data_IF_986316780809
#
_entry.id   IF_986316780809
#
_cell.length_a   1.000
_cell.length_b   1.000
_cell.length_c   1.000
_cell.angle_alpha   90.00
_cell.angle_beta   90.00
_cell.angle_gamma   90.00
#
_symmetry.space_group_name_H-M   'P 1'
#
loop_
_entity.id
_entity.type
_entity.pdbx_description
1 polymer ?
#
# COMPACT_ATOMS: atom_id res chain seq x y z
N UNK A 1 28.46 -52.49 -41.73
CA UNK A 1 29.46 -52.70 -42.65
C UNK A 1 28.67 -51.38 -43.44
N UNK A 2 29.25 -50.15 -43.92
CA UNK A 2 30.20 -49.79 -44.91
C UNK A 2 29.14 -49.58 -46.25
N UNK A 3 29.24 -48.30 -46.43
CA UNK A 3 29.72 -47.71 -47.83
C UNK A 3 29.38 -46.09 -48.47
N UNK A 4 30.62 -45.64 -47.73
CA UNK A 4 31.46 -44.64 -48.99
C UNK A 4 31.17 -43.18 -49.44
N UNK A 5 31.47 -42.13 -48.36
CA UNK A 5 32.60 -41.59 -49.81
C UNK A 5 32.08 -40.63 -50.76
N UNK A 6 31.78 -39.44 -50.67
CA UNK A 6 33.23 -37.97 -51.21
C UNK A 6 33.00 -38.79 -52.71
N UNK A 7 32.76 -37.31 -53.30
CA UNK A 7 34.02 -36.08 -53.38
C UNK A 7 33.37 -35.07 -54.17
N UNK A 8 34.26 -33.69 -54.21
CA UNK A 8 34.24 -32.76 -54.57
C UNK A 8 34.24 -32.10 -55.88
N UNK A 9 33.60 -30.98 -56.47
CA UNK A 9 33.69 -30.65 -57.91
C UNK A 9 33.58 -29.12 -57.83
N UNK A 10 34.50 -28.76 -57.95
CA UNK A 10 34.74 -27.29 -58.17
C UNK A 10 34.59 -27.08 -59.61
N UNK A 11 34.43 -25.93 -59.60
CA UNK A 11 35.15 -24.72 -60.49
C UNK A 11 33.86 -23.29 -61.25
N UNK A 12 34.38 -22.00 -60.84
CA UNK A 12 34.54 -21.13 -61.67
C UNK A 12 33.82 -20.77 -62.53
N UNK A 13 33.40 -19.14 -62.73
CA UNK A 13 34.18 -17.76 -62.57
C UNK A 13 33.10 -16.51 -61.78
N UNK A 14 34.03 -16.02 -61.45
CA UNK A 14 34.00 -14.66 -60.92
C UNK A 14 32.70 -13.89 -62.38
N UNK A 15 31.90 -12.64 -62.27
CA UNK A 15 32.48 -11.28 -61.44
C UNK A 15 30.96 -10.76 -61.27
N UNK A 16 30.75 -9.48 -60.22
CA UNK A 16 31.52 -9.11 -58.90
C UNK A 16 30.80 -8.05 -58.53
N UNK A 17 31.43 -8.14 -57.27
CA UNK A 17 31.25 -6.92 -56.02
C UNK A 17 30.10 -5.86 -56.10
N UNK A 18 29.34 -5.07 -55.49
CA UNK A 18 29.58 -5.22 -53.96
C UNK A 18 28.45 -4.54 -52.99
N UNK A 19 28.11 -5.10 -51.98
CA UNK A 19 27.47 -4.86 -50.90
C UNK A 19 26.65 -3.64 -50.35
N UNK A 20 25.66 -3.93 -49.11
CA UNK A 20 24.99 -4.90 -48.57
C UNK A 20 23.74 -4.86 -47.58
N UNK A 21 23.77 -5.78 -47.50
CA UNK A 21 22.59 -5.71 -46.61
C UNK A 21 22.13 -6.22 -45.09
N UNK A 22 20.92 -5.91 -44.51
CA UNK A 22 20.43 -5.99 -43.04
C UNK A 22 21.01 -6.77 -42.42
N UNK A 23 21.21 -5.93 -41.10
CA UNK A 23 20.62 -6.83 -39.81
C UNK A 23 21.36 -8.29 -39.47
N UNK A 24 22.24 -6.98 -38.10
CA UNK A 24 22.19 -8.55 -37.24
C UNK A 24 21.98 -8.20 -35.83
N UNK A 25 21.38 -7.98 -34.69
CA UNK A 25 20.75 -7.56 -33.50
C UNK A 25 22.21 -7.74 -32.42
N UNK A 26 22.68 -6.72 -31.98
CA UNK A 26 23.90 -6.74 -30.93
C UNK A 26 22.91 -7.41 -29.81
N UNK A 27 23.59 -8.00 -28.57
CA UNK A 27 22.94 -8.06 -27.60
C UNK A 27 23.84 -7.28 -26.74
N UNK A 28 23.59 -6.46 -25.99
CA UNK A 28 24.12 -5.14 -24.68
C UNK A 28 24.64 -6.04 -23.94
N UNK A 29 26.02 -6.21 -23.88
CA UNK A 29 27.26 -6.58 -22.90
C UNK A 29 26.94 -5.75 -22.03
N UNK A 30 26.31 -6.01 -20.48
CA UNK A 30 26.78 -4.99 -19.27
C UNK A 30 27.83 -5.70 -19.23
N UNK A 31 28.88 -4.93 -19.11
CA UNK A 31 30.07 -4.91 -18.28
C UNK A 31 29.73 -4.12 -17.33
N UNK A 32 29.59 -5.58 -16.10
CA UNK A 32 30.12 -5.47 -14.24
C UNK A 32 31.40 -4.56 -14.30
N UNK A 33 31.27 -3.39 -14.38
CA UNK A 33 32.56 -2.72 -13.46
C UNK A 33 32.69 -2.98 -12.13
N UNK A 34 33.18 -3.70 -11.22
CA UNK A 34 33.69 -3.67 -10.06
C UNK A 34 34.19 -2.09 -9.81
N UNK A 35 33.51 -1.48 -8.83
CA UNK A 35 34.19 -0.48 -8.98
C UNK A 35 35.07 -1.11 -7.16
N UNK A 36 36.73 -0.35 -7.61
CA UNK A 36 37.39 -0.45 -6.26
C UNK A 36 36.62 0.69 -5.45
N UNK A 37 37.52 0.69 -4.32
CA UNK A 37 37.50 1.61 -2.96
C UNK A 37 37.97 2.91 -3.86
N UNK A 38 37.13 3.77 -2.79
CA UNK A 38 37.85 5.41 -2.34
C UNK A 38 38.17 6.03 -3.90
N UNK A 39 37.04 6.22 -4.79
CA UNK A 39 37.14 7.70 -5.71
C UNK A 39 35.99 8.09 -5.02
N UNK A 40 36.46 9.72 -4.94
CA UNK A 40 34.94 11.04 -4.17
C UNK A 40 34.10 10.98 -5.07
N UNK A 41 33.04 10.70 -4.78
CA UNK A 41 31.90 10.69 -5.87
C UNK A 41 31.22 11.70 -5.92
N UNK A 42 31.74 12.34 -6.92
CA UNK A 42 30.95 13.40 -7.66
C UNK A 42 29.36 13.24 -7.74
N UNK A 43 28.74 14.63 -8.00
CA UNK A 43 27.04 14.79 -8.23
C UNK A 43 26.58 13.98 -8.50
N UNK A 44 25.79 13.23 -8.74
CA UNK A 44 24.93 11.83 -9.12
C UNK A 44 24.11 12.94 -10.32
N UNK A 45 23.71 12.45 -11.39
CA UNK A 45 23.28 13.09 -12.46
C UNK A 45 21.44 12.86 -11.63
N UNK A 46 20.67 13.82 -11.37
CA UNK A 46 19.01 13.70 -11.05
C UNK A 46 18.11 13.03 -12.28
N UNK A 47 19.12 13.63 -13.54
CA UNK A 47 17.73 13.10 -14.58
C UNK A 47 18.50 11.43 -14.57
N UNK A 48 19.48 11.12 -14.79
CA UNK A 48 19.98 9.65 -14.45
C UNK A 48 19.26 8.33 -13.79
N UNK A 49 19.03 9.16 -12.63
CA UNK A 49 18.92 8.58 -11.50
C UNK A 49 17.42 8.52 -11.74
N UNK A 50 16.57 9.34 -12.06
CA UNK A 50 15.10 9.56 -12.24
C UNK A 50 14.49 8.12 -13.52
N UNK A 51 15.33 8.06 -14.75
CA UNK A 51 15.31 6.97 -15.66
C UNK A 51 15.81 5.78 -15.26
N UNK A 52 17.22 5.83 -14.37
CA UNK A 52 17.48 4.18 -13.63
C UNK A 52 15.89 3.53 -12.74
N UNK A 53 15.48 4.64 -11.95
CA UNK A 53 14.40 4.13 -11.12
C UNK A 53 13.50 3.54 -12.01
N UNK A 54 12.48 3.83 -12.69
CA UNK A 54 11.79 3.96 -13.68
C UNK A 54 12.48 2.48 -14.25
N UNK A 55 13.66 2.54 -15.03
CA UNK A 55 13.95 1.69 -15.57
C UNK A 55 13.96 -0.24 -15.23
N UNK A 56 14.29 -0.27 -13.66
CA UNK A 56 14.66 -1.18 -12.56
C UNK A 56 12.87 -1.36 -12.33
N UNK A 57 12.21 -0.37 -11.95
CA UNK A 57 10.72 -0.59 -11.87
C UNK A 57 9.78 -1.44 -12.77
N UNK A 58 9.97 -1.10 -13.91
CA UNK A 58 9.93 -1.62 -15.51
C UNK A 58 10.23 -3.05 -16.06
N UNK A 59 10.85 -3.45 -15.42
CA UNK A 59 11.90 -4.70 -15.84
C UNK A 59 11.10 -5.97 -15.07
N UNK A 60 11.06 -6.94 -15.96
CA UNK A 60 9.98 -8.03 -15.73
C UNK A 60 11.55 -9.25 -14.61
N UNK A 61 11.98 -8.27 -13.93
CA UNK A 61 13.02 -8.93 -12.79
C UNK A 61 12.19 -9.36 -11.53
N UNK A 62 12.70 -10.47 -10.54
CA UNK A 62 12.31 -10.86 -9.45
C UNK A 62 12.39 -9.63 -8.28
N UNK A 63 10.90 -9.36 -7.24
CA UNK A 63 11.09 -8.08 -6.74
C UNK A 63 12.46 -8.25 -5.87
N UNK A 64 12.91 -9.04 -5.00
CA UNK A 64 14.20 -9.58 -4.64
C UNK A 64 15.33 -8.28 -5.27
N UNK A 65 15.45 -8.68 -6.61
CA UNK A 65 16.22 -8.14 -7.65
C UNK A 65 15.77 -6.69 -7.72
N UNK A 66 14.82 -6.25 -7.42
CA UNK A 66 14.47 -5.33 -7.56
C UNK A 66 14.43 -4.12 -6.38
N UNK A 67 14.31 -5.20 -5.10
CA UNK A 67 14.78 -4.28 -4.01
C UNK A 67 16.38 -4.14 -3.74
N UNK A 68 16.86 -4.76 -3.86
CA UNK A 68 18.70 -4.70 -3.95
C UNK A 68 18.95 -3.44 -4.80
N UNK A 69 18.41 -3.37 -6.24
CA UNK A 69 19.00 -2.16 -7.23
C UNK A 69 18.39 -0.98 -6.60
N UNK A 70 17.18 -1.04 -6.44
CA UNK A 70 16.35 0.25 -6.19
C UNK A 70 17.17 1.29 -5.19
N UNK A 71 17.56 0.31 -3.90
CA UNK A 71 17.89 0.65 -2.66
C UNK A 71 19.01 0.95 -2.46
N UNK A 72 20.31 0.45 -3.32
CA UNK A 72 21.40 0.83 -4.12
C UNK A 72 21.46 2.18 -5.23
N UNK A 73 20.47 1.95 -5.79
CA UNK A 73 20.36 3.50 -6.84
C UNK A 73 19.45 4.49 -5.47
N UNK A 74 18.98 4.60 -4.73
CA UNK A 74 18.70 5.47 -3.71
C UNK A 74 19.96 5.81 -2.57
N UNK A 75 20.20 5.22 -2.52
CA UNK A 75 21.43 5.43 -1.59
C UNK A 75 22.48 6.20 -2.15
N UNK A 76 23.04 5.69 -3.53
CA UNK A 76 23.69 6.59 -4.18
C UNK A 76 23.25 7.94 -4.59
N UNK A 77 21.85 8.52 -4.54
CA UNK A 77 21.46 9.56 -4.23
C UNK A 77 21.31 10.33 -3.57
N UNK A 78 20.93 9.72 -1.98
CA UNK A 78 21.05 10.43 -1.05
C UNK A 78 22.69 11.01 -0.77
N UNK A 79 23.37 10.27 -0.70
CA UNK A 79 24.89 10.61 -0.31
C UNK A 79 25.74 12.00 -0.88
N UNK A 80 24.63 12.18 -1.81
CA UNK A 80 24.84 13.78 -2.80
C UNK A 80 23.63 14.53 -3.36
N UNK A 81 22.59 14.28 -2.20
CA UNK A 81 21.31 14.79 -2.80
C UNK A 81 21.25 16.31 -3.56
N UNK A 82 21.81 17.32 -1.84
CA UNK A 82 21.38 18.55 -2.23
C UNK A 82 22.25 19.41 -3.35
N UNK A 83 23.61 18.50 -3.60
CA UNK A 83 24.57 19.35 -4.62
C UNK A 83 24.00 18.63 -5.89
N UNK A 84 23.45 17.37 -5.80
CA UNK A 84 22.59 16.75 -7.19
C UNK A 84 21.52 17.61 -7.82
N UNK A 85 20.75 17.83 -6.42
CA UNK A 85 19.30 18.93 -7.02
C UNK A 85 19.76 20.54 -7.71
N UNK A 86 20.43 20.83 -6.76
CA UNK A 86 20.86 22.09 -6.58
C UNK A 86 21.68 22.16 -8.34
N UNK A 87 22.16 21.38 -8.43
CA UNK A 87 23.26 21.58 -10.34
C UNK A 87 22.32 20.88 -11.55
N UNK A 88 21.50 20.15 -10.91
CA UNK A 88 20.09 19.74 -12.01
C UNK A 88 19.01 21.25 -11.78
N UNK A 89 18.93 21.70 -11.04
CA UNK A 89 17.69 22.65 -11.22
C UNK A 89 18.49 24.29 -11.61
N UNK A 90 19.30 24.29 -11.40
CA UNK A 90 20.75 25.69 -12.03
C UNK A 90 20.49 26.05 -13.37
N UNK A 91 20.56 25.24 -13.94
CA UNK A 91 20.45 25.78 -15.73
C UNK A 91 19.59 25.44 -15.91
N UNK A 92 18.15 25.22 -15.94
CA UNK A 92 17.06 25.20 -16.15
C UNK A 92 15.93 26.05 -16.03
N UNK A 93 15.45 26.57 -16.83
CA UNK A 93 13.77 27.40 -17.16
C UNK A 93 12.87 27.02 -16.03
N UNK A 94 11.97 27.56 -15.47
CA UNK A 94 10.66 27.14 -14.46
C UNK A 94 10.04 26.56 -14.98
N UNK A 95 9.97 26.48 -16.36
CA UNK A 95 8.83 25.11 -16.41
C UNK A 95 9.62 23.85 -16.59
N UNK A 96 10.89 23.74 -17.04
CA UNK A 96 11.78 22.17 -16.58
C UNK A 96 12.34 21.88 -15.70
N UNK A 97 12.61 23.05 -15.05
CA UNK A 97 12.30 22.44 -13.29
C UNK A 97 11.25 22.11 -12.83
N UNK A 98 10.12 22.22 -12.64
CA UNK A 98 8.89 21.87 -12.58
C UNK A 98 8.75 20.64 -13.42
N UNK A 99 8.77 19.84 -14.39
CA UNK A 99 8.42 18.89 -15.01
C UNK A 99 9.52 18.10 -14.63
N UNK A 100 10.93 18.31 -14.15
CA UNK A 100 12.21 17.22 -13.57
C UNK A 100 11.62 17.01 -12.24
N UNK A 101 10.99 18.47 -11.22
CA UNK A 101 10.31 18.04 -10.03
C UNK A 101 9.33 16.67 -10.09
N UNK A 102 8.55 16.95 -11.29
CA UNK A 102 7.49 16.27 -11.15
C UNK A 102 7.81 14.83 -11.59
N UNK A 103 8.81 14.73 -12.48
CA UNK A 103 9.13 13.30 -12.43
C UNK A 103 10.23 13.01 -12.20
N UNK A 104 10.84 13.59 -10.96
CA UNK A 104 11.92 13.14 -9.61
C UNK A 104 10.40 12.16 -8.79
N UNK A 105 9.87 13.14 -8.65
CA UNK A 105 8.60 12.91 -7.47
C UNK A 105 7.96 11.28 -7.73
N UNK A 106 7.63 11.43 -8.74
CA UNK A 106 6.93 9.80 -9.69
C UNK A 106 7.98 8.82 -9.75
N UNK A 107 9.17 8.87 -9.85
CA UNK A 107 10.46 7.99 -9.85
C UNK A 107 10.38 7.51 -8.41
N UNK A 108 10.50 8.48 -7.48
CA UNK A 108 10.56 8.33 -6.11
C UNK A 108 9.42 7.40 -5.57
N UNK A 109 8.15 8.02 -5.59
CA UNK A 109 6.62 7.59 -5.60
C UNK A 109 6.86 5.98 -5.97
N UNK A 110 6.84 5.42 -7.28
CA UNK A 110 7.17 4.57 -7.74
C UNK A 110 8.28 3.34 -7.15
N UNK A 111 9.19 3.74 -6.41
CA UNK A 111 10.33 3.03 -5.73
C UNK A 111 9.98 2.85 -4.17
N UNK A 112 8.97 3.47 -4.00
CA UNK A 112 8.94 3.04 -2.10
C UNK A 112 8.29 1.74 -2.14
N UNK A 113 7.67 1.31 -2.92
CA UNK A 113 7.67 -0.15 -3.22
C UNK A 113 7.91 -1.66 -2.70
N UNK A 114 9.33 -1.09 -3.23
CA UNK A 114 10.91 -1.61 -2.92
C UNK A 114 11.75 -1.00 -2.17
N UNK A 115 11.36 -0.17 -1.36
CA UNK A 115 11.94 0.35 -0.07
C UNK A 115 11.72 -0.19 1.34
N UNK A 116 13.05 -0.52 1.91
CA UNK A 116 12.14 -0.96 3.40
C UNK A 116 11.69 0.39 4.39
N UNK A 117 10.46 0.59 4.97
CA UNK A 117 10.28 1.84 5.67
C UNK A 117 11.60 1.36 7.44
N UNK A 118 11.85 2.79 6.96
CA UNK A 118 13.05 3.06 8.38
C UNK A 118 11.98 3.43 9.29
N UNK A 119 11.69 2.48 10.04
CA UNK A 119 11.30 2.50 11.27
C UNK A 119 12.23 3.63 12.28
N UNK A 120 11.49 3.45 12.86
CA UNK A 120 12.05 5.03 14.15
C UNK A 120 12.96 4.19 15.26
N UNK A 121 13.76 3.37 14.68
CA UNK A 121 14.47 2.32 15.62
C UNK A 121 15.98 3.49 16.36
N UNK A 122 15.66 4.87 16.54
CA UNK A 122 16.51 5.43 17.21
C UNK A 122 16.32 5.95 18.31
N UNK A 123 15.27 5.68 19.16
CA UNK A 123 14.89 6.42 20.30
C UNK A 123 14.54 5.75 21.49
N UNK A 124 15.33 4.51 21.77
CA UNK A 124 15.45 3.80 22.91
C UNK A 124 16.98 3.12 23.32
N UNK A 125 17.83 3.98 23.15
CA UNK A 125 19.19 3.93 23.43
C UNK A 125 19.85 5.22 24.33
N UNK A 126 18.35 5.19 25.83
CA UNK A 126 19.53 5.47 26.71
C UNK A 126 19.21 4.72 28.24
N UNK A 127 19.70 3.97 28.83
CA UNK A 127 19.44 3.81 30.15
C UNK A 127 18.76 2.95 30.30
N UNK A 128 19.51 1.39 30.60
CA UNK A 128 19.01 0.15 31.01
C UNK A 128 18.69 0.19 32.59
N UNK A 129 17.52 -0.66 32.39
CA UNK A 129 17.80 -1.47 34.43
C UNK A 129 16.77 -2.42 33.68
N UNK A 130 17.24 -3.76 34.16
CA UNK A 130 16.48 -4.82 34.31
C UNK A 130 15.44 -4.73 35.73
N UNK A 131 13.89 -4.55 35.38
CA UNK A 131 13.30 -5.66 36.32
C UNK A 131 12.50 -5.88 36.11
N UNK A 132 12.36 -7.44 35.96
CA UNK A 132 11.30 -8.18 35.81
C UNK A 132 10.58 -8.53 36.73
N UNK A 133 8.87 -8.34 36.48
CA UNK A 133 7.86 -8.88 37.75
C UNK A 133 6.72 -8.89 37.25
N UNK A 134 6.29 -10.54 37.11
CA UNK A 134 4.88 -10.67 36.69
C UNK A 134 4.24 -10.38 37.68
N UNK A 135 2.76 -9.89 37.41
CA UNK A 135 2.18 -10.19 38.29
C UNK A 135 0.05 -10.02 37.44
N UNK A 136 -0.89 -10.76 37.44
CA UNK A 136 -1.81 -11.01 36.80
C UNK A 136 -3.09 -10.10 37.62
N UNK A 137 -3.76 -10.01 36.42
CA UNK A 137 -4.96 -8.93 36.58
C UNK A 137 -5.43 -7.54 36.52
N UNK A 138 -5.22 -6.96 35.74
CA UNK A 138 -5.92 -5.62 35.34
C UNK A 138 -7.19 -5.29 34.78
N UNK A 139 -7.97 -4.57 35.23
CA UNK A 139 -8.87 -4.73 34.21
C UNK A 139 -9.59 -4.31 32.83
N UNK A 140 -10.71 -4.78 32.00
CA UNK A 140 -11.35 -4.81 30.59
C UNK A 140 -11.97 -3.62 30.57
N UNK A 141 -11.16 -2.16 30.83
CA UNK A 141 -11.72 -0.93 30.28
C UNK A 141 -10.77 -0.06 29.15
N UNK A 142 -11.53 -0.23 27.98
CA UNK A 142 -10.91 1.37 26.82
C UNK A 142 -9.28 0.61 26.35
N UNK A 143 -9.59 -0.22 25.30
CA UNK A 143 -8.17 0.12 24.24
C UNK A 143 -8.79 0.40 22.96
N UNK A 144 -9.01 2.17 22.82
CA UNK A 144 -9.34 2.59 21.37
C UNK A 144 -8.56 3.93 21.91
N UNK A 145 -7.82 4.00 20.51
CA UNK A 145 -6.41 5.18 20.65
C UNK A 145 -5.11 4.53 21.75
N UNK A 146 -3.97 4.34 21.16
CA UNK A 146 -2.45 4.75 21.56
C UNK A 146 -2.37 5.45 20.08
N UNK A 147 -2.72 6.56 20.18
CA UNK A 147 -1.60 7.61 19.22
C UNK A 147 -0.99 8.25 19.97
N UNK A 148 -0.19 7.29 20.84
CA UNK A 148 0.44 8.03 22.01
C UNK A 148 1.54 8.53 21.16
N UNK A 149 2.06 10.02 21.52
CA UNK A 149 3.17 10.62 21.53
C UNK A 149 4.32 10.35 20.43
N UNK A 150 3.72 9.68 19.33
CA UNK A 150 5.09 9.36 18.13
C UNK A 150 4.91 11.03 17.20
N UNK A 151 6.25 11.47 17.96
CA UNK A 151 6.39 13.18 17.50
C UNK A 151 6.77 12.83 15.93
N UNK A 152 5.77 12.67 15.00
CA UNK A 152 5.76 12.44 14.01
C UNK A 152 6.75 13.87 12.91
N UNK A 153 7.55 13.74 12.57
CA UNK A 153 9.34 14.41 12.01
C UNK A 153 8.27 15.11 11.00
N UNK A 154 7.22 14.81 10.17
CA UNK A 154 6.88 14.97 8.73
C UNK A 154 7.86 14.83 7.79
N UNK A 155 8.91 14.02 7.83
CA UNK A 155 9.70 12.96 7.01
C UNK A 155 9.34 11.99 6.67
N UNK A 156 9.52 11.57 5.67
CA UNK A 156 9.17 10.37 5.06
C UNK A 156 10.02 9.01 5.28
N UNK A 157 9.68 7.76 6.26
CA UNK A 157 10.05 6.63 6.33
C UNK A 157 11.17 6.25 5.46
N UNK A 158 11.25 6.30 4.09
CA UNK A 158 12.04 5.76 3.83
C UNK A 158 13.22 6.54 3.05
N UNK A 159 13.32 7.78 3.54
CA UNK A 159 14.76 8.56 2.85
C UNK A 159 15.07 9.04 3.98
N UNK A 160 16.10 9.77 3.96
CA UNK A 160 17.06 11.09 4.85
C UNK A 160 16.07 12.23 4.80
N UNK A 161 16.07 12.85 5.96
CA UNK A 161 15.67 14.38 6.06
C UNK A 161 15.99 15.43 4.97
N UNK A 162 17.08 15.42 4.73
CA UNK A 162 17.31 16.81 3.15
C UNK A 162 16.29 15.83 1.96
N UNK A 163 16.56 14.35 2.12
CA UNK A 163 15.93 13.84 0.54
C UNK A 163 14.40 14.69 0.81
N UNK A 164 13.72 13.91 1.87
CA UNK A 164 12.53 14.49 2.33
C UNK A 164 12.04 16.00 2.30
N UNK A 165 12.89 16.78 2.83
CA UNK A 165 12.73 17.78 2.56
C UNK A 165 12.68 18.75 1.24
N UNK A 166 13.53 18.31 0.50
CA UNK A 166 13.71 18.50 -1.26
C UNK A 166 12.78 17.95 -1.96
N UNK A 167 12.02 16.79 -1.77
CA UNK A 167 10.70 16.27 -1.97
C UNK A 167 9.30 17.51 -1.60
N UNK A 168 9.29 17.09 -0.06
CA UNK A 168 8.32 18.52 -0.32
C UNK A 168 7.98 19.94 -1.00
N UNK A 169 9.49 19.98 -0.87
CA UNK A 169 10.44 21.49 -2.15
C UNK A 169 9.45 21.29 -3.11
N UNK A 170 10.22 20.16 -3.83
CA UNK A 170 8.94 19.72 -5.25
C UNK A 170 7.64 19.45 -5.04
N UNK A 171 7.16 19.04 -3.92
CA UNK A 171 5.35 18.70 -4.43
C UNK A 171 4.58 20.54 -3.68
N UNK A 172 5.76 21.40 -2.95
CA UNK A 172 5.05 23.11 -3.17
C UNK A 172 5.04 23.71 -4.39
N UNK A 173 6.47 23.96 -4.84
CA UNK A 173 6.76 24.10 -5.95
C UNK A 173 5.84 24.21 -6.79
N UNK A 174 5.25 22.64 -7.30
CA UNK A 174 4.54 22.01 -8.64
C UNK A 174 3.02 22.29 -8.02
N UNK A 175 3.19 22.55 -6.74
CA UNK A 175 1.34 22.94 -6.63
C UNK A 175 1.43 24.36 -6.57
N UNK A 176 2.33 24.91 -5.95
CA UNK A 176 1.74 26.07 -6.12
C UNK A 176 2.19 27.50 -6.68
N UNK A 177 3.68 27.23 -7.42
CA UNK A 177 3.82 28.43 -8.42
C UNK A 177 2.73 29.06 -9.55
N UNK A 178 1.82 28.39 -10.01
CA UNK A 178 0.59 28.65 -10.71
C UNK A 178 -0.75 28.40 -10.43
N UNK A 179 -1.66 29.45 -9.80
CA UNK A 179 -3.23 29.50 -9.90
C UNK A 179 -3.76 29.12 -10.24
N UNK A 180 -3.30 28.71 -11.72
CA UNK A 180 -3.69 27.43 -12.76
C UNK A 180 -3.29 26.33 -12.78
N UNK A 181 -2.66 25.87 -11.89
CA UNK A 181 -1.76 24.11 -12.15
C UNK A 181 -3.49 23.51 -12.08
N UNK A 182 -3.49 22.22 -13.25
CA UNK A 182 -4.88 22.16 -13.43
C UNK A 182 -4.64 21.11 -12.50
N UNK A 183 -6.10 20.23 -12.14
CA UNK A 183 -6.31 19.44 -11.61
C UNK A 183 -5.54 17.36 -11.52
N UNK A 184 -5.42 17.52 -12.57
CA UNK A 184 -4.89 16.42 -12.84
C UNK A 184 -3.31 16.16 -12.14
N UNK A 185 -2.73 17.78 -12.63
CA UNK A 185 -1.25 17.32 -11.81
C UNK A 185 -1.69 17.18 -10.09
N UNK A 186 -2.72 18.25 -10.14
CA UNK A 186 -3.12 18.34 -8.56
C UNK A 186 -3.37 16.70 -8.28
N UNK A 187 -4.21 16.64 -8.55
CA UNK A 187 -4.31 15.28 -7.91
C UNK A 187 -3.38 13.80 -7.96
N UNK A 188 -2.33 13.62 -9.16
CA UNK A 188 -1.15 13.18 -9.25
C UNK A 188 0.08 13.10 -8.06
N UNK A 189 0.24 14.98 -7.67
CA UNK A 189 0.81 15.63 -6.89
C UNK A 189 0.50 14.95 -5.68
N UNK A 190 -1.07 14.75 -5.00
CA UNK A 190 -1.32 14.33 -3.62
C UNK A 190 -1.04 12.69 -3.87
N UNK A 191 -0.92 11.95 -4.83
CA UNK A 191 -0.83 10.44 -5.08
C UNK A 191 0.89 10.11 -4.80
N UNK A 192 1.21 11.30 -4.85
CA UNK A 192 2.97 11.40 -4.63
C UNK A 192 3.49 11.57 -3.55
N UNK A 193 2.14 12.28 -2.94
CA UNK A 193 2.98 12.71 -1.60
C UNK A 193 2.04 11.48 -0.34
N UNK A 194 1.20 11.20 -1.05
CA UNK A 194 0.97 9.48 -0.10
C UNK A 194 1.43 8.73 -0.16
N UNK A 195 2.44 8.12 -1.39
CA UNK A 195 2.77 7.18 -1.49
C UNK A 195 4.08 7.20 -1.03
N UNK A 196 5.06 8.89 -0.92
CA UNK A 196 6.38 9.08 -0.26
C UNK A 196 6.17 8.78 1.55
N UNK A 197 4.63 9.17 1.71
CA UNK A 197 4.06 9.72 3.23
C UNK A 197 4.60 11.47 3.32
N UNK A 198 5.07 11.71 2.80
CA UNK A 198 5.32 13.42 2.50
C UNK A 198 4.54 14.42 3.60
N UNK A 199 4.87 15.16 4.45
CA UNK A 199 4.63 15.50 5.78
C UNK A 199 4.04 17.26 5.91
N UNK A 200 4.00 18.00 4.21
CA UNK A 200 3.75 19.31 3.89
C UNK A 200 2.55 19.38 4.14
N UNK A 201 2.04 19.72 5.25
CA UNK A 201 0.51 20.07 5.63
C UNK A 201 -0.37 21.32 4.98
N UNK A 202 0.54 22.54 4.61
CA UNK A 202 -0.08 23.65 3.82
C UNK A 202 -0.50 23.22 2.56
N UNK A 203 0.49 22.69 2.05
CA UNK A 203 0.27 22.32 0.82
C UNK A 203 -0.43 21.31 0.38
N UNK A 204 -0.55 20.09 1.40
CA UNK A 204 -1.45 18.84 1.31
C UNK A 204 -2.73 19.68 1.06
N UNK A 205 -3.52 20.99 2.36
CA UNK A 205 -4.17 21.20 2.51
C UNK A 205 -4.74 22.34 1.61
N UNK A 206 -3.85 22.98 0.71
CA UNK A 206 -4.40 23.63 -0.51
C UNK A 206 -4.25 22.70 -1.97
N UNK A 207 -3.87 21.58 -2.19
CA UNK A 207 -4.21 20.69 -2.56
C UNK A 207 -5.62 20.07 -2.65
N UNK A 208 -5.44 19.12 -1.07
CA UNK A 208 -7.06 18.86 -1.39
C UNK A 208 -8.26 19.72 -1.62
N UNK A 209 -8.27 21.17 -0.85
CA UNK A 209 -9.27 22.18 -0.86
C UNK A 209 -9.52 22.54 -2.43
N UNK A 210 -8.68 22.52 -3.54
CA UNK A 210 -8.84 22.81 -4.89
C UNK A 210 -9.54 21.72 -5.28
N UNK A 211 -9.23 20.35 -4.85
CA UNK A 211 -9.68 19.58 -5.92
C UNK A 211 -11.10 18.77 -5.05
N UNK A 212 -11.42 19.24 -3.77
CA UNK A 212 -13.18 19.25 -3.65
C UNK A 212 -13.74 21.18 -3.64
N UNK A 213 -13.05 21.51 -4.13
CA UNK A 213 -14.48 22.81 -4.69
C UNK A 213 -15.37 22.10 -5.68
N UNK A 214 -16.73 23.14 -5.82
CA UNK A 214 -17.95 22.71 -5.96
C UNK A 214 -17.85 22.09 -7.52
N UNK A 215 -17.18 23.37 -7.99
CA UNK A 215 -16.93 23.05 -9.73
C UNK A 215 -16.11 21.98 -10.08
N UNK A 216 -14.85 21.70 -9.23
CA UNK A 216 -14.00 20.65 -9.35
C UNK A 216 -14.98 19.11 -9.12
N UNK A 217 -15.39 19.23 -7.59
CA UNK A 217 -16.08 17.44 -8.16
C UNK A 217 -17.17 17.65 -8.74
N UNK A 218 -17.85 18.54 -9.35
CA UNK A 218 -18.99 18.68 -10.04
C UNK A 218 -18.46 18.00 -11.83
N UNK A 219 -17.46 17.86 -12.32
CA UNK A 219 -16.97 17.78 -13.69
C UNK A 219 -15.62 16.33 -13.25
N UNK A 220 -15.75 15.72 -12.19
CA UNK A 220 -15.45 14.47 -11.87
C UNK A 220 -16.21 13.51 -11.99
N UNK A 221 -15.71 12.62 -12.50
CA UNK A 221 -16.37 11.05 -12.84
C UNK A 221 -16.47 10.35 -11.64
N UNK A 222 -17.68 9.50 -10.79
CA UNK A 222 -17.53 8.86 -9.99
C UNK A 222 -16.03 8.07 -9.39
N UNK A 223 -15.46 7.52 -10.01
CA UNK A 223 -14.31 6.79 -9.79
C UNK A 223 -13.23 7.64 -9.76
N UNK A 224 -13.14 8.92 -10.21
CA UNK A 224 -11.96 9.88 -9.79
C UNK A 224 -12.20 10.70 -8.25
N UNK A 225 -13.52 10.51 -8.09
CA UNK A 225 -14.09 11.10 -6.90
C UNK A 225 -13.72 9.94 -5.74
N UNK A 226 -14.10 8.89 -5.90
CA UNK A 226 -13.32 7.22 -4.86
C UNK A 226 -12.13 7.63 -4.86
N UNK A 227 -11.00 7.49 -5.98
CA UNK A 227 -9.58 7.67 -5.99
C UNK A 227 -9.18 8.83 -5.34
N UNK A 228 -10.09 10.22 -5.31
CA UNK A 228 -9.96 11.22 -4.59
C UNK A 228 -10.05 11.32 -2.83
N UNK A 229 -11.14 10.41 -2.58
CA UNK A 229 -11.37 10.05 -1.38
C UNK A 229 -10.82 9.10 -0.68
N UNK A 230 -10.20 8.22 -1.59
CA UNK A 230 -8.99 7.34 -1.19
C UNK A 230 -7.41 8.39 -0.77
N UNK A 231 -7.20 8.94 -1.44
CA UNK A 231 -5.89 9.87 -1.78
C UNK A 231 -5.97 10.78 -0.17
N UNK A 232 -7.48 11.15 0.14
CA UNK A 232 -7.57 12.32 1.04
C UNK A 232 -7.65 11.20 2.68
N UNK A 233 -8.10 10.35 2.32
CA UNK A 233 -8.54 9.38 3.79
C UNK A 233 -6.92 8.72 4.21
N UNK A 234 -5.78 8.83 3.03
CA UNK A 234 -4.10 8.23 3.31
C UNK A 234 -3.27 9.52 3.16
N UNK A 235 -3.88 10.81 3.38
CA UNK A 235 -3.12 11.93 3.86
C UNK A 235 -3.32 12.38 5.04
N UNK A 236 -4.26 11.72 5.21
CA UNK A 236 -4.97 11.61 6.76
C UNK A 236 -4.07 11.06 7.66
N UNK A 237 -4.12 9.51 7.59
CA UNK A 237 -3.47 8.51 7.64
C UNK A 237 -1.92 9.10 8.39
N UNK A 238 -1.14 8.91 7.11
CA UNK A 238 0.16 8.59 6.51
C UNK A 238 1.08 9.95 6.73
N UNK A 239 0.46 11.23 5.92
CA UNK A 239 0.83 12.57 5.86
C UNK A 239 0.27 13.58 7.32
N UNK A 240 -0.50 12.82 8.27
CA UNK A 240 -1.22 13.28 9.52
C UNK A 240 -1.91 14.69 8.78
N UNK A 241 -2.07 14.49 7.58
CA UNK A 241 -3.57 15.54 7.32
C UNK A 241 -4.63 16.16 7.94
N UNK A 242 -5.41 17.23 8.66
CA UNK A 242 -6.30 17.70 9.01
C UNK A 242 -7.63 16.94 8.24
N UNK A 243 -8.44 16.35 9.20
CA UNK A 243 -9.75 15.59 8.60
C UNK A 243 -10.34 17.24 7.32
N UNK A 244 -10.40 16.93 6.27
CA UNK A 244 -10.95 18.17 5.83
C UNK A 244 -12.57 18.00 5.34
N UNK A 245 -13.31 18.54 5.05
CA UNK A 245 -14.64 18.64 4.69
C UNK A 245 -14.84 17.72 3.47
N UNK A 246 -15.69 16.92 3.39
CA UNK A 246 -15.62 15.87 2.31
C UNK A 246 -16.97 16.00 2.03
N UNK A 247 -18.24 16.63 1.88
CA UNK A 247 -20.05 16.52 1.78
C UNK A 247 -19.90 16.63 0.30
N UNK A 248 -19.22 17.02 0.00
CA UNK A 248 -18.89 17.56 -1.86
C UNK A 248 -18.64 16.38 -2.54
N UNK A 249 -17.58 15.48 -2.10
CA UNK A 249 -17.31 14.41 -2.32
C UNK A 249 -18.26 12.86 -2.58
N UNK A 250 -18.47 13.38 -1.23
CA UNK A 250 -19.36 12.31 -0.50
C UNK A 250 -21.19 12.11 -1.10
N UNK A 251 -21.45 13.18 -1.14
CA UNK A 251 -22.67 12.98 -1.70
C UNK A 251 -23.07 12.68 -2.86
N UNK A 252 -21.99 12.38 -4.05
CA UNK A 252 -22.48 11.85 -5.27
C UNK A 252 -22.69 10.47 -5.01
N UNK A 253 -21.87 9.71 -3.88
CA UNK A 253 -21.74 8.23 -3.92
C UNK A 253 -22.84 7.48 -4.02
N UNK A 254 -23.55 7.76 -2.94
CA UNK A 254 -24.87 7.05 -2.70
C UNK A 254 -25.45 6.75 -4.36
N UNK A 255 -25.69 8.20 -4.86
CA UNK A 255 -26.43 7.18 -6.19
C UNK A 255 -25.57 7.03 -7.62
N UNK A 256 -23.97 7.31 -7.49
CA UNK A 256 -23.09 5.79 -8.27
C UNK A 256 -23.20 4.76 -8.08
N UNK A 257 -22.72 4.63 -9.85
CA UNK A 257 -22.54 3.44 -9.93
C UNK A 257 -20.97 2.81 -9.77
N UNK A 258 -20.98 2.20 -8.39
CA UNK A 258 -19.57 1.90 -8.06
C UNK A 258 -19.20 0.13 -8.62
N UNK A 259 -18.16 -0.52 -8.82
CA UNK A 259 -17.80 -1.59 -9.13
C UNK A 259 -17.58 -2.10 -7.47
N UNK A 260 -17.25 -3.26 -7.35
CA UNK A 260 -16.93 -4.03 -6.15
C UNK A 260 -15.50 -3.32 -5.59
N UNK A 261 -14.80 -3.30 -6.25
CA UNK A 261 -13.26 -2.60 -5.59
C UNK A 261 -13.56 -1.27 -5.14
N UNK A 262 -14.01 -0.36 -5.97
CA UNK A 262 -14.23 1.35 -5.37
C UNK A 262 -15.12 1.30 -4.23
N UNK A 263 -16.29 0.32 -4.30
CA UNK A 263 -17.21 0.68 -2.97
C UNK A 263 -16.09 -0.07 -2.15
N UNK A 264 -15.60 -0.94 -1.73
CA UNK A 264 -14.73 -1.26 -0.96
C UNK A 264 -13.50 -0.18 -0.56
N UNK A 265 -13.04 0.67 -1.35
CA UNK A 265 -11.97 2.04 -1.18
C UNK A 265 -12.39 2.57 -0.67
N UNK A 266 -14.29 3.35 -0.87
CA UNK A 266 -14.99 3.74 -0.18
C UNK A 266 -14.89 3.39 1.28
N UNK A 267 -15.41 2.57 1.16
CA UNK A 267 -15.72 1.95 2.91
C UNK A 267 -14.76 2.04 3.63
N UNK A 268 -13.67 1.56 3.41
CA UNK A 268 -12.37 1.04 4.13
C UNK A 268 -11.38 2.91 4.00
N UNK A 269 -11.95 3.83 3.00
CA UNK A 269 -12.26 5.12 2.81
C UNK A 269 -12.31 5.89 4.38
N UNK A 270 -13.50 5.82 4.16
CA UNK A 270 -14.82 6.44 5.61
C UNK A 270 -14.42 6.32 6.65
N UNK A 271 -14.05 4.63 6.96
CA UNK A 271 -13.32 3.77 8.05
C UNK A 271 -11.95 4.95 8.49
N UNK A 272 -10.95 4.97 7.66
CA UNK A 272 -9.97 5.80 7.97
C UNK A 272 -10.00 7.09 8.35
N UNK A 273 -10.95 8.06 8.09
CA UNK A 273 -11.58 9.28 8.06
C UNK A 273 -12.27 9.27 10.08
N UNK A 274 -12.85 8.48 10.17
CA UNK A 274 -13.50 8.30 11.16
C UNK A 274 -14.67 9.68 11.01
N UNK A 275 -15.10 9.90 10.10
CA UNK A 275 -16.05 11.30 9.59
C UNK A 275 -17.48 10.81 10.20
N UNK A 276 -18.00 11.18 11.09
CA UNK A 276 -19.10 11.23 11.88
C UNK A 276 -20.68 11.38 11.27
N UNK A 277 -20.40 12.20 9.91
CA UNK A 277 -21.71 12.47 9.03
C UNK A 277 -21.68 11.41 7.76
N UNK A 278 -20.50 10.52 8.02
CA UNK A 278 -21.00 9.44 6.72
C UNK A 278 -21.60 8.45 6.20
N UNK A 279 -22.23 8.20 8.11
CA UNK A 279 -23.20 7.10 8.09
C UNK A 279 -24.21 6.29 7.24
N UNK A 280 -25.30 7.39 6.22
CA UNK A 280 -26.05 6.87 4.91
C UNK A 280 -25.46 6.86 3.79
N UNK A 281 -23.89 7.23 4.09
CA UNK A 281 -23.35 6.83 2.52
C UNK A 281 -22.81 5.74 3.10
N UNK A 282 -22.19 5.28 4.22
CA UNK A 282 -21.60 3.83 4.60
C UNK A 282 -22.84 3.04 4.70
N UNK A 283 -24.04 3.13 5.12
CA UNK A 283 -25.34 2.56 4.81
C UNK A 283 -25.91 1.95 3.55
N UNK A 284 -26.09 3.16 2.63
CA UNK A 284 -25.64 3.14 0.97
C UNK A 284 -24.96 2.30 0.03
N UNK A 285 -23.71 2.35 0.63
CA UNK A 285 -22.40 1.77 -0.42
C UNK A 285 -21.94 0.52 0.13
N UNK A 286 -22.77 0.06 1.28
CA UNK A 286 -22.34 -1.28 2.00
C UNK A 286 -23.68 -2.18 1.28
N UNK A 287 -24.42 -1.34 1.21
CA UNK A 287 -25.79 -2.02 0.81
C UNK A 287 -25.46 -2.38 -0.93
N UNK A 288 -24.53 -1.41 -1.79
CA UNK A 288 -24.07 -1.96 -3.30
C UNK A 288 -23.16 -2.66 -3.18
N UNK A 289 -22.23 -2.69 -2.06
CA UNK A 289 -21.52 -3.63 -2.00
C UNK A 289 -21.53 -4.91 -1.62
N UNK A 290 -22.79 -5.19 -1.34
CA UNK A 290 -23.06 -6.71 -1.01
C UNK A 290 -23.80 -7.44 -1.80
N UNK A 291 -24.12 -6.42 -2.79
CA UNK A 291 -24.91 -7.09 -4.25
C UNK A 291 -23.29 -7.77 -5.20
N UNK A 292 -22.64 -7.48 -5.20
CA UNK A 292 -20.96 -7.44 -5.70
C UNK A 292 -20.01 -8.67 -5.10
N UNK A 293 -20.50 -8.87 -3.62
CA UNK A 293 -20.04 -9.79 -3.16
C UNK A 293 -18.99 -10.71 -2.77
N UNK A 294 -19.79 -11.54 -4.44
CA UNK A 294 -19.11 -12.86 -5.16
C UNK A 294 -18.15 -12.32 -6.35
N UNK A 295 -18.01 -11.02 -6.35
CA UNK A 295 -16.90 -11.10 -7.09
C UNK A 295 -15.74 -11.07 -6.28
N UNK A 296 -15.37 -10.70 -4.95
CA UNK A 296 -14.69 -10.65 -3.75
C UNK A 296 -13.37 -11.82 -4.17
N UNK A 297 -11.89 -11.27 -3.80
CA UNK A 297 -11.41 -12.60 -3.56
C UNK A 297 -10.62 -12.16 -2.22
N UNK A 298 -9.74 -13.03 -1.49
CA UNK A 298 -9.40 -13.52 -0.51
C UNK A 298 -8.94 -12.31 0.13
N UNK A 299 -8.43 -10.90 -0.48
CA UNK A 299 -7.44 -9.63 0.20
C UNK A 299 -8.96 -8.38 0.17
N UNK A 300 -9.70 -8.89 -0.53
CA UNK A 300 -11.29 -8.05 -1.24
C UNK A 300 -11.88 -8.08 0.38
N UNK A 301 -12.19 -9.52 0.61
CA UNK A 301 -13.28 -10.01 1.40
C UNK A 301 -12.62 -9.76 2.93
N UNK A 302 -10.94 -9.61 3.27
CA UNK A 302 -10.38 -8.58 4.67
C UNK A 302 -10.45 -7.95 4.68
N UNK A 303 -10.26 -6.68 3.93
CA UNK A 303 -10.82 -5.48 3.51
C UNK A 303 -12.35 -5.30 3.90
N UNK A 304 -13.24 -5.67 3.70
CA UNK A 304 -14.69 -6.11 3.50
C UNK A 304 -15.29 -6.33 5.11
N UNK A 305 -14.61 -7.06 5.44
CA UNK A 305 -14.55 -7.35 7.64
C UNK A 305 -13.81 -6.38 8.14
N UNK A 306 -12.77 -5.70 7.98
CA UNK A 306 -12.35 -5.38 8.51
C UNK A 306 -13.44 -3.68 8.90
N UNK A 307 -13.92 -3.29 7.08
CA UNK A 307 -15.14 -2.43 7.37
C UNK A 307 -15.97 -2.85 8.09
N UNK A 308 -17.10 -4.07 7.78
CA UNK A 308 -17.60 -4.82 8.97
C UNK A 308 -17.69 -4.43 10.21
N UNK A 309 -16.43 -4.49 10.90
CA UNK A 309 -16.34 -4.66 12.19
C UNK A 309 -15.75 -3.04 12.50
N UNK A 310 -15.42 -2.56 11.91
CA UNK A 310 -14.57 -1.23 12.41
C UNK A 310 -15.67 0.13 11.98
N UNK A 311 -16.51 0.10 11.13
CA UNK A 311 -17.28 1.07 10.60
C UNK A 311 -18.78 1.00 10.48
N UNK A 312 -19.06 2.27 11.38
CA UNK A 312 -20.56 2.53 12.47
C UNK A 312 -21.01 2.67 10.80
N UNK A 313 -22.49 2.00 10.85
CA UNK A 313 -23.69 2.13 9.58
C UNK A 313 -23.78 1.12 8.71
N UNK A 314 -22.43 0.25 8.27
CA UNK A 314 -22.43 -0.67 7.44
C UNK A 314 -23.81 -1.72 7.49
N UNK A 315 -24.54 -2.05 6.42
CA UNK A 315 -25.96 -2.85 6.67
C UNK A 315 -24.89 -4.11 6.88
N UNK A 316 -26.27 -4.40 7.91
CA UNK A 316 -26.46 -6.02 7.90
C UNK A 316 -26.60 -7.13 6.70
N UNK A 317 -26.96 -6.89 5.46
CA UNK A 317 -26.57 -7.59 4.32
C UNK A 317 -25.48 -7.39 3.64
N UNK A 318 -24.86 -6.13 3.47
CA UNK A 318 -23.39 -6.46 3.19
C UNK A 318 -22.64 -6.71 4.46
N UNK A 319 -22.75 -7.18 5.57
CA UNK A 319 -22.01 -8.02 6.51
C UNK A 319 -22.15 -9.81 6.24
N UNK A 320 -23.54 -9.71 6.40
CA UNK A 320 -24.06 -11.42 6.15
C UNK A 320 -23.24 -11.62 4.11
N UNK A 321 -23.62 -11.15 3.32
CA UNK A 321 -22.82 -11.45 2.38
C UNK A 321 -21.64 -11.83 2.39
N UNK A 322 -20.37 -11.08 2.73
CA UNK A 322 -19.48 -10.67 3.52
C UNK A 322 -18.68 -11.96 4.08
N UNK A 323 -19.43 -12.20 4.92
CA UNK A 323 -19.31 -13.68 5.76
C UNK A 323 -19.78 -14.93 4.69
N UNK A 324 -20.62 -14.75 4.14
CA UNK A 324 -21.13 -16.05 3.44
C UNK A 324 -19.49 -15.88 2.78
N UNK A 325 -19.52 -14.98 1.87
CA UNK A 325 -18.42 -15.13 0.94
C UNK A 325 -16.91 -15.55 1.54
N UNK A 326 -16.74 -14.83 2.42
CA UNK A 326 -15.50 -15.60 3.83
C UNK A 326 -15.61 -17.38 3.45
N UNK A 327 -16.50 -17.64 3.65
CA UNK A 327 -17.21 -19.24 3.65
C UNK A 327 -16.78 -20.01 2.55
N UNK A 328 -17.12 -19.51 1.61
CA UNK A 328 -16.48 -19.73 0.22
C UNK A 328 -15.33 -19.66 -0.12
N UNK A 329 -14.63 -19.35 0.03
CA UNK A 329 -12.94 -18.93 -0.15
C UNK A 329 -12.12 -19.88 1.33
N UNK A 330 -12.65 -19.92 2.18
CA UNK A 330 -12.06 -20.57 3.37
C UNK A 330 -11.28 -20.94 3.09
N UNK A 331 -11.44 -22.41 2.20
CA UNK A 331 -10.29 -23.37 1.95
C UNK A 331 -8.94 -23.42 1.01
N UNK A 332 -9.51 -21.89 0.49
CA UNK A 332 -8.25 -21.61 -0.58
C UNK A 332 -7.37 -20.49 0.35
N UNK A 333 -7.82 -19.89 1.74
CA UNK A 333 -7.69 -18.89 2.50
C UNK A 333 -5.89 -19.02 2.34
N UNK A 334 -4.24 -18.32 2.34
CA UNK A 334 -3.25 -18.50 3.26
C UNK A 334 -3.34 -18.10 4.79
N UNK A 335 -2.90 -18.50 5.45
CA UNK A 335 -2.19 -18.64 6.61
C UNK A 335 -2.40 -16.63 7.23
N UNK A 336 -1.96 -16.03 6.14
CA UNK A 336 -2.01 -14.36 6.30
C UNK A 336 -3.50 -13.93 6.14
N UNK A 337 -3.97 -14.74 5.43
CA UNK A 337 -5.45 -14.26 5.22
C UNK A 337 -6.34 -14.95 6.70
N UNK A 338 -6.01 -15.81 6.74
CA UNK A 338 -7.09 -16.24 7.68
C UNK A 338 -6.82 -15.48 9.05
N UNK A 339 -5.55 -15.30 9.35
CA UNK A 339 -5.00 -14.88 10.65
C UNK A 339 -5.75 -13.36 10.52
N UNK A 340 -5.87 -12.72 9.50
CA UNK A 340 -6.55 -11.18 9.42
C UNK A 340 -7.96 -11.15 9.20
N UNK A 341 -8.71 -12.87 8.70
CA UNK A 341 -10.39 -12.95 8.99
C UNK A 341 -10.43 -13.09 10.19
N UNK A 342 -9.77 -14.16 10.71
CA UNK A 342 -9.70 -14.24 12.35
C UNK A 342 -10.08 -12.74 12.84
N UNK A 343 -9.10 -12.23 12.97
CA UNK A 343 -8.79 -10.82 13.69
C UNK A 343 -10.30 -9.84 13.82
N UNK A 344 -10.44 -10.01 12.42
CA UNK A 344 -12.14 -9.33 12.32
C UNK A 344 -13.31 -10.13 12.61
N UNK A 345 -13.37 -11.11 12.48
CA UNK A 345 -14.43 -11.92 13.17
C UNK A 345 -14.42 -11.89 14.46
N UNK A 346 -13.52 -11.87 14.87
CA UNK A 346 -13.43 -11.85 16.64
C UNK A 346 -13.94 -10.54 17.69
N UNK A 347 -13.94 -9.53 16.41
CA UNK A 347 -15.03 -8.41 16.68
C UNK A 347 -16.26 -8.50 15.99
N UNK A 348 -17.03 -9.11 15.63
CA UNK A 348 -17.99 -9.67 15.02
C UNK A 348 -19.02 -10.58 16.06
N UNK A 349 -18.55 -10.19 17.77
CA UNK A 349 -19.12 -10.44 19.37
C UNK A 349 -20.53 -9.79 19.48
N UNK A 350 -21.40 -10.54 19.36
CA UNK A 350 -22.84 -10.08 20.14
C UNK A 350 -22.40 -9.73 21.39
N UNK A 351 -21.61 -10.27 22.68
CA UNK A 351 -21.21 -9.39 23.87
C UNK A 351 -20.55 -8.04 23.58
N UNK A 352 -20.43 -7.25 22.71
CA UNK A 352 -19.68 -6.44 22.41
C UNK A 352 -20.49 -5.03 22.43
N UNK A 353 -21.14 -4.42 23.14
CA UNK A 353 -22.28 -3.32 23.29
C UNK A 353 -22.37 -2.17 22.11
N UNK A 354 -21.52 -2.39 21.41
CA UNK A 354 -20.98 -1.66 19.71
C UNK A 354 -21.59 -2.08 18.90
N UNK A 355 -21.74 -3.44 18.79
CA UNK A 355 -22.35 -4.21 18.04
C UNK A 355 -23.73 -4.91 17.76
N UNK A 356 -24.31 -4.03 16.95
CA UNK A 356 -25.53 -4.21 16.76
C UNK A 356 -25.69 -5.53 15.75
N UNK A 357 -24.94 -5.46 14.65
CA UNK A 357 -23.99 -6.33 13.54
C UNK A 357 -24.38 -7.85 13.60
N UNK A 358 -23.40 -8.32 14.84
CA UNK A 358 -23.47 -9.27 14.99
C UNK A 358 -24.78 -10.13 16.07
N UNK A 359 -26.04 -9.02 15.87
CA UNK A 359 -27.46 -10.02 16.14
C UNK A 359 -27.96 -10.55 14.94
N UNK A 360 -27.63 -9.44 14.11
CA UNK A 360 -28.30 -9.92 13.04
C UNK A 360 -27.43 -11.25 12.02
N UNK A 361 -26.59 -11.26 11.97
CA UNK A 361 -25.89 -12.17 10.87
C UNK A 361 -24.86 -13.09 11.86
N UNK A 362 -26.00 -13.51 13.00
CA UNK A 362 -25.70 -15.06 14.18
C UNK A 362 -25.53 -15.63 13.07
N UNK A 363 -26.67 -16.23 12.11
CA UNK A 363 -27.26 -17.21 11.22
C UNK A 363 -25.50 -17.73 10.49
N UNK A 364 -24.46 -16.45 9.54
CA UNK A 364 -23.33 -16.72 9.45
C UNK A 364 -22.46 -16.58 9.95
N UNK A 365 -22.86 -15.81 11.04
CA UNK A 365 -21.04 -16.41 11.86
C UNK A 365 -21.48 -18.11 12.38
N UNK A 366 -21.86 -18.87 12.51
CA UNK A 366 -22.59 -20.06 13.12
C UNK A 366 -21.79 -20.85 11.75
N UNK A 367 -22.22 -20.53 10.49
CA UNK A 367 -21.84 -21.31 9.58
C UNK A 367 -20.52 -21.25 8.94
N UNK A 368 -20.23 -20.08 9.27
CA UNK A 368 -18.51 -19.57 8.86
C UNK A 368 -17.46 -20.34 9.95
N UNK A 369 -17.92 -19.92 11.19
CA UNK A 369 -16.92 -20.81 12.45
C UNK A 369 -16.52 -22.09 11.85
N UNK A 370 -17.44 -23.02 11.86
CA UNK A 370 -16.63 -23.95 11.36
C UNK A 370 -15.41 -24.27 10.32
N UNK A 371 -15.61 -23.49 9.05
CA UNK A 371 -15.09 -23.41 8.13
C UNK A 371 -13.92 -23.00 8.35
N UNK A 372 -13.65 -21.87 9.34
CA UNK A 372 -12.22 -21.36 9.44
C UNK A 372 -11.29 -22.12 10.52
N UNK A 373 -12.22 -23.29 11.28
CA UNK A 373 -11.33 -24.28 12.54
C UNK A 373 -11.07 -25.03 11.50
N UNK A 374 -11.65 -25.96 10.84
CA UNK A 374 -10.89 -26.82 9.14
C UNK A 374 -9.91 -26.21 8.75
N UNK A 375 -9.70 -24.63 7.81
CA UNK A 375 -8.65 -24.09 7.35
C UNK A 375 -7.66 -23.92 8.61
N UNK A 376 -7.93 -23.67 9.51
CA UNK A 376 -6.47 -23.62 10.75
C UNK A 376 -6.22 -24.38 10.59
N UNK A 377 -7.01 -25.97 11.17
CA UNK A 377 -6.43 -27.04 11.14
C UNK A 377 -5.16 -27.59 9.75
N UNK A 378 -5.79 -27.02 8.59
CA UNK A 378 -4.85 -27.51 7.36
C UNK A 378 -3.47 -26.54 7.63
N UNK A 379 -3.51 -25.35 8.28
CA UNK A 379 -2.15 -24.37 8.26
C UNK A 379 -1.46 -24.12 9.39
N UNK A 380 -1.89 -25.84 10.56
CA UNK A 380 -1.17 -25.87 11.27
C UNK A 380 0.63 -25.95 11.45
N UNK A 381 1.74 -24.89 12.07
CA UNK A 381 2.90 -25.14 11.43
C UNK A 381 3.22 -24.02 10.38
N UNK A 382 2.28 -23.41 9.83
CA UNK A 382 1.86 -22.46 8.80
C UNK A 382 2.10 -21.10 8.94
N UNK A 383 1.22 -21.09 10.18
CA UNK A 383 1.05 -19.99 10.94
C UNK A 383 1.73 -19.11 11.46
N UNK A 384 2.12 -17.90 11.67
CA UNK A 384 2.79 -17.04 12.47
C UNK A 384 2.19 -17.02 13.78
N UNK A 385 3.37 -16.56 14.95
CA UNK A 385 2.52 -16.26 16.02
C UNK A 385 1.73 -15.54 15.83
N UNK A 386 1.23 -14.26 14.93
CA UNK A 386 0.55 -12.83 15.51
C UNK A 386 -0.95 -13.58 14.47
N UNK A 387 -0.50 -14.46 13.68
CA UNK A 387 -2.17 -15.49 13.10
C UNK A 387 -2.32 -16.06 13.57
N UNK A 388 -1.89 -17.02 14.30
CA UNK A 388 -1.89 -18.04 15.62
C UNK A 388 -2.65 -17.10 16.60
N UNK A 389 -2.26 -16.31 17.23
CA UNK A 389 -2.92 -15.32 18.33
C UNK A 389 -4.65 -14.99 18.27
N UNK A 390 -4.31 -14.30 16.59
CA UNK A 390 -5.62 -13.45 16.16
C UNK A 390 -6.63 -15.47 15.39
N UNK A 391 -6.47 -16.31 15.53
CA UNK A 391 -7.32 -17.48 15.13
C UNK A 391 -7.52 -18.13 16.21
N UNK A 392 -6.81 -18.26 17.43
CA UNK A 392 -7.17 -18.71 18.74
C UNK A 392 -7.66 -17.84 20.04
N UNK A 393 -7.49 -16.62 19.54
CA UNK A 393 -8.78 -15.22 19.74
C UNK A 393 -10.33 -15.42 19.47
N UNK A 394 -10.45 -15.21 17.61
CA UNK A 394 -11.50 -15.71 17.34
C UNK A 394 -12.19 -16.70 17.86
N UNK A 395 -11.61 -17.95 17.88
CA UNK A 395 -12.24 -19.11 18.76
C UNK A 395 -13.09 -18.82 20.24
N UNK A 396 -11.71 -18.20 21.00
CA UNK A 396 -12.00 -18.26 22.57
C UNK A 396 -13.43 -17.38 22.43
N UNK A 397 -13.33 -15.93 21.80
CA UNK A 397 -14.55 -14.90 21.58
C UNK A 397 -16.01 -15.49 21.35
N UNK A 398 -16.02 -16.14 20.35
CA UNK A 398 -16.86 -16.99 20.03
C UNK A 398 -17.41 -18.81 20.41
N UNK A 399 -16.83 -18.90 21.62
CA UNK A 399 -16.71 -19.51 22.81
C UNK A 399 -16.97 -21.05 22.02
N UNK A 400 -15.83 -21.09 20.46
CA UNK A 400 -15.79 -22.42 20.20
C UNK A 400 -14.68 -23.35 20.69
N UNK A 401 -14.57 -24.60 21.14
CA UNK A 401 -13.52 -25.14 21.91
C UNK A 401 -12.86 -26.07 20.63
N UNK A 402 -11.96 -25.91 20.72
CA UNK A 402 -11.23 -26.94 19.54
C UNK A 402 -9.76 -27.41 20.44
N UNK A 403 -10.00 -28.31 20.88
CA UNK A 403 -8.52 -28.89 22.10
C UNK A 403 -7.46 -29.34 21.43
N UNK A 404 -7.39 -29.57 19.81
CA UNK A 404 -6.65 -29.85 18.70
C UNK A 404 -5.87 -28.39 18.61
N UNK A 405 -6.69 -27.27 18.17
CA UNK A 405 -5.86 -26.48 17.83
C UNK A 405 -6.02 -25.20 18.80
N UNK A 406 -6.07 -25.44 20.51
CA UNK A 406 -5.72 -24.57 21.39
C UNK A 406 -4.25 -25.63 22.38
N UNK A 407 -4.26 -26.77 21.74
CA UNK A 407 -3.03 -27.45 22.45
C UNK A 407 -1.70 -26.84 21.37
N UNK A 408 -1.78 -26.96 20.40
CA UNK A 408 -1.10 -27.24 19.12
C UNK A 408 -0.70 -25.50 18.84
N UNK A 409 -1.42 -24.30 19.02
CA UNK A 409 -1.70 -23.00 18.94
C UNK A 409 -0.65 -22.23 20.11
N UNK A 410 -1.50 -22.71 21.07
CA UNK A 410 -1.23 -22.03 22.88
C UNK A 410 0.36 -21.45 23.37
N UNK A 411 0.93 -22.70 22.72
CA UNK A 411 2.37 -22.97 23.17
C UNK A 411 3.10 -21.70 21.96
N UNK A 412 3.01 -21.63 20.84
CA UNK A 412 2.73 -20.36 19.76
C UNK A 412 2.43 -19.42 20.37
N UNK A 413 2.00 -19.02 21.88
CA UNK A 413 1.89 -17.44 21.97
C UNK A 413 1.79 -16.84 23.51
N UNK A 414 2.37 -18.33 24.22
CA UNK A 414 2.69 -17.82 25.64
C UNK A 414 3.92 -17.02 25.62
N UNK A 415 4.51 -17.89 24.67
CA UNK A 415 6.57 -17.53 25.18
C UNK A 415 6.84 -16.29 24.81
N UNK A 416 6.14 -15.01 24.77
CA UNK A 416 6.65 -13.39 24.82
C UNK A 416 6.03 -12.75 25.49
#
# INVERSE_FOLDING_TARGET
MWHTQRVLGTCLRRSARPAAAAGVATPLRLRASVASSDAAAGPVCLHYTCRLLRSICAQSQSEEVKHRRLRGAVLRLESSVVDSFSAAMAPLAAGERRELMLRWLRSMASATRYLHRQEASSFMEADGVEVGRFSPRAPRHARHDTDDGETWSGASPYFSLATSDLLCLCVRECAMADARTDHATLRELLGCAVQLELGDVEVLQHIVHALTKADACRNQSPSEQVQLLCHVSLAVKRCKLPTPPLDRVLCVLPRATLNARESLQVLSSLHRLKHAHAIDVVASVSRKAARQAEEYNGKDVVFALEAAALLPGCSDVFVGCVLRRTGTLAATMTSQQLGAVCKYVALLNPSRHQNTLAHSCGAELRCLLPLLVERAETLVGTLSMNEARYVLRCLREHKVRHSLLFSRLTPVTEDT
#
